data_IF_825485454064
#
_entry.id   IF_825485454064
#
_cell.length_a   1.000
_cell.length_b   1.000
_cell.length_c   1.000
_cell.angle_alpha   90.00
_cell.angle_beta   90.00
_cell.angle_gamma   90.00
#
_symmetry.space_group_name_H-M   'P 1'
#
loop_
_entity.id
_entity.type
_entity.pdbx_description
1 polymer ?
#
# COMPACT_ATOMS: atom_id res chain seq x y z
N UNK A 1 -42.49 -26.49 28.28
CA UNK A 1 -42.72 -25.21 27.35
C UNK A 1 -41.28 -24.78 27.11
N UNK A 2 -40.33 -25.60 25.67
CA UNK A 2 -41.10 -25.14 24.61
C UNK A 2 -40.54 -23.26 24.18
N UNK A 3 -39.33 -22.93 23.94
CA UNK A 3 -38.75 -22.07 22.78
C UNK A 3 -37.45 -21.38 23.29
N UNK A 4 -36.56 -21.80 22.16
CA UNK A 4 -35.94 -21.38 20.77
C UNK A 4 -35.23 -20.44 21.07
N UNK A 5 -33.75 -20.02 20.92
CA UNK A 5 -32.65 -19.98 19.71
C UNK A 5 -32.10 -19.62 20.34
N UNK A 6 -30.41 -19.82 20.05
CA UNK A 6 -30.50 -19.85 18.26
C UNK A 6 -28.64 -20.46 18.51
N UNK A 7 -28.10 -21.35 17.51
CA UNK A 7 -27.26 -21.68 16.94
C UNK A 7 -26.15 -20.67 16.03
N UNK A 8 -25.28 -19.91 16.56
CA UNK A 8 -24.49 -18.89 15.90
C UNK A 8 -23.69 -19.59 15.22
N UNK A 9 -23.82 -20.21 14.52
CA UNK A 9 -22.91 -20.78 13.19
C UNK A 9 -22.00 -19.36 12.45
N UNK A 10 -20.64 -19.35 13.59
CA UNK A 10 -19.76 -18.49 12.53
C UNK A 10 -19.44 -18.39 11.44
N UNK A 11 -20.29 -18.14 10.38
CA UNK A 11 -20.06 -18.61 8.82
C UNK A 11 -18.88 -17.15 8.76
N UNK A 12 -17.50 -18.26 8.70
CA UNK A 12 -16.68 -17.33 8.20
C UNK A 12 -16.76 -18.08 6.44
N UNK A 13 -16.81 -16.57 6.52
CA UNK A 13 -17.21 -16.54 4.66
C UNK A 13 -15.29 -16.50 4.47
N UNK A 14 -14.68 -17.60 4.33
CA UNK A 14 -13.36 -17.89 3.47
C UNK A 14 -13.72 -17.08 2.62
N UNK A 15 -13.14 -15.52 2.48
CA UNK A 15 -13.23 -15.04 0.56
C UNK A 15 -12.03 -16.13 -0.13
N UNK A 16 -12.49 -16.82 -0.57
CA UNK A 16 -11.61 -17.40 -1.71
C UNK A 16 -11.17 -16.78 -2.69
N UNK A 17 -10.53 -16.12 -2.95
CA UNK A 17 -9.81 -15.20 -3.85
C UNK A 17 -10.66 -16.90 -5.42
N UNK A 18 -11.31 -16.42 -5.64
CA UNK A 18 -11.66 -17.39 -6.68
C UNK A 18 -10.59 -16.45 -7.89
N UNK A 19 -9.85 -17.41 -8.84
CA UNK A 19 -8.68 -16.76 -9.61
C UNK A 19 -9.66 -16.76 -10.80
N UNK A 20 -11.21 -16.21 -11.05
CA UNK A 20 -11.87 -16.25 -12.32
C UNK A 20 -11.10 -14.87 -13.12
N UNK A 21 -10.68 -13.69 -12.35
CA UNK A 21 -10.21 -13.05 -12.94
C UNK A 21 -8.99 -13.29 -13.61
N UNK A 22 -8.19 -14.06 -13.67
CA UNK A 22 -7.14 -14.82 -14.50
C UNK A 22 -7.69 -15.23 -15.79
N UNK A 23 -8.70 -15.94 -15.24
CA UNK A 23 -9.32 -16.56 -17.09
C UNK A 23 -9.24 -16.25 -17.86
N UNK A 24 -9.45 -14.79 -17.68
CA UNK A 24 -9.53 -13.66 -18.78
C UNK A 24 -8.12 -13.71 -20.09
N UNK A 25 -7.09 -14.45 -19.38
CA UNK A 25 -5.61 -14.39 -20.31
C UNK A 25 -5.70 -15.82 -20.53
N UNK A 26 -6.46 -16.91 -20.78
CA UNK A 26 -6.46 -17.91 -20.79
C UNK A 26 -5.95 -18.22 -22.78
N UNK A 27 -5.04 -18.59 -22.83
CA UNK A 27 -4.52 -19.05 -24.30
C UNK A 27 -3.88 -17.55 -24.83
N UNK A 28 -4.13 -16.35 -23.83
CA UNK A 28 -3.29 -15.23 -24.92
C UNK A 28 -1.70 -15.21 -24.19
N UNK A 29 -1.30 -15.55 -23.51
CA UNK A 29 -0.03 -15.38 -23.22
C UNK A 29 0.66 -16.64 -23.47
N UNK A 30 2.35 -15.96 -24.25
CA UNK A 30 2.93 -17.17 -24.41
C UNK A 30 3.93 -18.10 -22.70
N UNK A 31 4.11 -18.84 -23.21
CA UNK A 31 5.28 -19.39 -22.17
C UNK A 31 6.47 -18.19 -22.08
N UNK A 32 7.04 -17.66 -22.92
CA UNK A 32 8.07 -16.72 -22.99
C UNK A 32 7.94 -15.43 -22.25
N UNK A 33 6.84 -15.13 -22.58
CA UNK A 33 6.05 -13.72 -21.91
C UNK A 33 5.74 -14.10 -20.25
N UNK A 34 6.00 -14.78 -19.64
CA UNK A 34 4.89 -15.20 -18.54
C UNK A 34 6.74 -15.92 -18.15
N UNK A 35 7.35 -16.52 -18.33
CA UNK A 35 8.92 -16.80 -17.50
C UNK A 35 9.33 -15.53 -17.61
N UNK A 36 9.76 -14.56 -18.67
CA UNK A 36 10.39 -13.62 -18.49
C UNK A 36 9.95 -12.48 -17.59
N UNK A 37 8.54 -12.59 -17.08
CA UNK A 37 7.72 -11.45 -16.22
C UNK A 37 8.19 -12.22 -14.95
N UNK A 38 8.29 -13.43 -14.52
CA UNK A 38 8.14 -13.93 -13.29
C UNK A 38 9.55 -14.06 -13.08
N UNK A 39 10.60 -14.15 -14.00
CA UNK A 39 12.53 -13.80 -13.84
C UNK A 39 12.47 -12.29 -13.58
N UNK A 40 11.83 -11.25 -13.54
CA UNK A 40 12.14 -10.23 -13.46
C UNK A 40 11.34 -9.61 -12.32
N UNK A 41 10.07 -10.09 -11.95
CA UNK A 41 9.39 -9.69 -11.11
C UNK A 41 8.89 -10.43 -9.59
N UNK A 42 9.56 -11.99 -9.86
CA UNK A 42 9.50 -12.59 -8.50
C UNK A 42 10.80 -13.27 -8.11
N UNK A 43 11.89 -12.93 -8.28
CA UNK A 43 13.31 -13.53 -8.68
C UNK A 43 13.65 -12.91 -7.03
N UNK A 44 12.68 -12.77 -5.95
CA UNK A 44 13.41 -11.72 -4.75
C UNK A 44 13.80 -12.77 -4.00
N UNK A 45 13.18 -14.25 -4.03
CA UNK A 45 12.71 -15.00 -2.89
C UNK A 45 12.89 -16.59 -3.63
N UNK A 46 13.90 -17.45 -3.13
CA UNK A 46 13.56 -19.09 -3.81
C UNK A 46 12.48 -19.79 -3.26
N UNK A 47 11.76 -19.56 -2.61
CA UNK A 47 11.09 -20.33 -1.69
C UNK A 47 9.63 -20.30 -2.77
N UNK A 48 9.37 -19.04 -3.68
CA UNK A 48 8.38 -18.70 -3.85
C UNK A 48 8.10 -19.83 -5.14
N UNK A 49 9.56 -21.03 -5.93
CA UNK A 49 8.95 -21.69 -6.65
C UNK A 49 8.60 -22.66 -6.23
N UNK A 50 8.17 -22.77 -4.84
CA UNK A 50 7.23 -23.92 -4.09
C UNK A 50 6.15 -23.96 -4.65
N UNK A 51 5.68 -22.87 -5.18
CA UNK A 51 4.17 -22.52 -5.57
C UNK A 51 3.58 -22.12 -6.32
N UNK A 52 4.40 -22.66 -7.71
CA UNK A 52 4.23 -22.67 -9.37
C UNK A 52 5.10 -23.62 -9.71
N UNK A 53 4.42 -23.88 -11.24
CA UNK A 53 5.13 -24.65 -12.31
C UNK A 53 5.10 -24.29 -13.12
N UNK A 54 5.99 -23.76 -13.91
CA UNK A 54 6.19 -23.89 -15.91
C UNK A 54 6.29 -25.14 -16.45
N UNK A 55 4.92 -25.19 -16.62
CA UNK A 55 5.32 -26.71 -17.86
C UNK A 55 5.33 -26.25 -19.31
N UNK A 56 4.96 -26.66 -20.54
CA UNK A 56 5.43 -26.41 -21.59
C UNK A 56 3.84 -25.79 -22.48
N UNK A 57 2.48 -26.11 -21.79
CA UNK A 57 1.49 -25.77 -22.41
C UNK A 57 0.83 -24.30 -21.68
N UNK A 58 1.47 -24.52 -19.65
CA UNK A 58 0.93 -23.34 -18.70
C UNK A 58 1.45 -23.14 -17.73
N UNK A 59 1.32 -22.39 -17.35
CA UNK A 59 1.75 -22.23 -15.98
C UNK A 59 0.54 -22.02 -15.00
N UNK A 60 1.08 -23.25 -13.88
CA UNK A 60 0.58 -24.14 -12.96
C UNK A 60 0.54 -23.26 -11.31
N UNK A 61 -0.21 -22.98 -10.72
CA UNK A 61 -0.30 -22.56 -9.42
C UNK A 61 -0.58 -23.42 -8.35
N UNK A 62 0.13 -23.47 -7.36
CA UNK A 62 -0.30 -24.29 -6.03
C UNK A 62 -0.49 -23.61 -4.86
N UNK A 63 -1.24 -24.17 -4.31
CA UNK A 63 -1.96 -23.35 -3.01
C UNK A 63 -1.32 -23.34 -1.50
N UNK A 64 -0.40 -24.55 -1.96
CA UNK A 64 0.80 -24.34 -0.97
C UNK A 64 1.94 -25.53 -1.48
N UNK A 65 3.19 -25.60 -1.15
CA UNK A 65 4.50 -27.15 -1.25
C UNK A 65 3.92 -28.19 -1.02
N UNK A 66 2.90 -28.71 -0.18
CA UNK A 66 2.25 -29.96 -0.13
C UNK A 66 1.57 -30.05 -1.50
N UNK A 67 0.57 -28.99 -1.97
CA UNK A 67 -0.15 -29.32 -2.85
C UNK A 67 0.22 -29.68 -4.30
N UNK A 68 1.63 -28.83 -4.41
CA UNK A 68 2.42 -28.63 -5.48
C UNK A 68 3.29 -30.73 -5.30
N UNK A 69 3.70 -31.00 -4.46
CA UNK A 69 4.20 -32.20 -4.62
C UNK A 69 3.10 -33.49 -4.52
N UNK A 70 1.78 -33.06 -4.36
CA UNK A 70 0.39 -34.07 -4.56
C UNK A 70 0.29 -33.43 -6.31
N UNK A 71 0.56 -32.63 -7.00
CA UNK A 71 -0.01 -32.62 -8.35
C UNK A 71 -1.51 -31.76 -8.25
N UNK A 72 -2.14 -31.11 -6.87
CA UNK A 72 -3.23 -30.37 -6.70
C UNK A 72 -3.08 -29.08 -6.89
N UNK A 73 -3.62 -28.65 -8.01
CA UNK A 73 -3.42 -27.34 -8.45
C UNK A 73 -4.45 -26.35 -8.14
N UNK A 74 -4.23 -24.95 -7.63
CA UNK A 74 -5.23 -24.14 -7.48
C UNK A 74 -5.36 -23.19 -8.79
N UNK A 75 -4.59 -22.98 -9.41
CA UNK A 75 -5.05 -22.44 -10.88
C UNK A 75 -3.55 -22.77 -11.85
N UNK A 76 -4.63 -23.24 -13.08
CA UNK A 76 -3.72 -23.18 -14.24
C UNK A 76 -4.23 -22.64 -15.41
N UNK A 77 -2.79 -21.41 -15.56
CA UNK A 77 -2.88 -20.49 -16.96
C UNK A 77 -2.33 -21.35 -17.87
N UNK A 78 -2.97 -21.52 -19.10
CA UNK A 78 -2.75 -22.40 -20.47
C UNK A 78 -2.28 -21.09 -21.37
N UNK A 79 -1.32 -21.33 -22.05
CA UNK A 79 -0.33 -20.80 -22.96
C UNK A 79 -1.00 -20.38 -24.36
N UNK A 80 -0.80 -19.22 -25.04
CA UNK A 80 -1.69 -19.19 -26.07
C UNK A 80 -0.21 -19.16 -27.40
N UNK A 81 -0.34 -19.28 -28.32
CA UNK A 81 0.29 -19.28 -29.52
C UNK A 81 1.07 -17.92 -29.73
N UNK A 82 2.11 -17.70 -29.70
CA UNK A 82 3.07 -16.32 -29.81
C UNK A 82 2.27 -15.22 -30.84
N UNK A 83 1.32 -14.59 -30.04
CA UNK A 83 0.77 -13.36 -30.81
C UNK A 83 1.39 -12.49 -30.70
N UNK A 84 2.66 -12.43 -31.67
CA UNK A 84 3.86 -11.16 -32.14
C UNK A 84 2.86 -10.06 -32.21
N UNK A 85 3.22 -9.19 -31.44
CA UNK A 85 3.04 -7.73 -31.25
C UNK A 85 1.47 -7.44 -30.97
N UNK A 86 0.91 -7.34 -29.44
CA UNK A 86 -0.50 -6.35 -29.07
C UNK A 86 0.89 -4.89 -29.78
N UNK A 87 0.33 -4.25 -30.43
CA UNK A 87 0.35 -3.16 -31.31
C UNK A 87 -0.78 -2.43 -30.50
N UNK A 88 -0.90 -2.57 -29.58
CA UNK A 88 -1.49 -1.33 -28.96
C UNK A 88 -1.15 -0.29 -28.05
N UNK A 89 -0.38 0.55 -29.25
CA UNK A 89 -0.09 1.54 -28.50
C UNK A 89 -0.85 2.56 -27.57
N UNK A 90 -1.55 2.33 -26.84
CA UNK A 90 -2.42 2.58 -26.10
C UNK A 90 -1.59 2.30 -24.88
N UNK A 91 -1.59 3.90 -23.97
CA UNK A 91 -0.61 3.40 -23.11
C UNK A 91 -1.80 2.60 -22.24
N UNK A 92 -0.98 1.20 -21.38
CA UNK A 92 -1.82 0.37 -20.52
C UNK A 92 -2.87 1.10 -19.59
N UNK A 93 -2.64 2.36 -19.40
CA UNK A 93 -3.02 3.11 -18.00
C UNK A 93 -3.40 4.63 -18.64
N UNK A 94 -3.83 4.47 -20.20
CA UNK A 94 -4.51 5.89 -20.12
C UNK A 94 -5.96 5.95 -19.86
N UNK A 95 -6.34 7.30 -19.14
CA UNK A 95 -7.71 6.75 -18.40
C UNK A 95 -7.53 6.67 -16.94
N UNK A 96 -6.10 5.97 -16.39
CA UNK A 96 -6.64 5.37 -15.52
C UNK A 96 -6.38 6.42 -14.65
N UNK A 97 -6.87 7.10 -13.41
CA UNK A 97 -7.06 7.77 -12.12
C UNK A 97 -6.67 7.33 -10.74
N UNK A 98 -4.79 7.11 -10.38
CA UNK A 98 -5.15 6.93 -8.83
C UNK A 98 -4.66 8.80 -8.26
N UNK A 99 -5.07 8.15 -6.90
CA UNK A 99 -4.88 8.79 -5.60
C UNK A 99 -3.47 7.95 -5.23
N UNK A 100 -2.60 9.46 -4.83
CA UNK A 100 -1.18 8.82 -3.68
C UNK A 100 -1.61 9.49 -2.56
N UNK A 101 -1.47 8.91 -1.50
CA UNK A 101 -1.10 9.45 0.07
C UNK A 101 -0.15 9.28 0.53
N UNK A 102 0.86 9.98 0.37
CA UNK A 102 1.80 9.84 1.39
C UNK A 102 1.99 10.28 3.02
N UNK A 103 1.97 9.14 3.42
CA UNK A 103 1.58 9.06 5.25
C UNK A 103 2.54 9.62 5.70
N UNK A 104 2.12 10.18 7.20
CA UNK A 104 2.68 11.46 7.85
C UNK A 104 3.15 12.91 7.14
N UNK A 105 3.16 13.51 7.97
CA UNK A 105 3.21 15.27 8.24
C UNK A 105 4.69 15.26 7.19
N UNK A 106 5.76 15.18 8.08
CA UNK A 106 7.23 14.85 7.97
C UNK A 106 7.52 16.83 8.19
N UNK A 107 8.83 16.86 8.55
CA UNK A 107 9.57 18.03 8.57
C UNK A 107 9.19 18.55 9.77
N UNK A 108 8.91 20.10 10.56
CA UNK A 108 8.67 19.96 11.57
C UNK A 108 7.82 19.47 12.49
N UNK A 109 6.85 18.77 11.86
CA UNK A 109 5.64 17.67 12.51
C UNK A 109 6.85 16.09 12.96
N UNK A 110 7.66 16.05 12.43
CA UNK A 110 8.07 14.93 12.25
C UNK A 110 8.75 14.59 13.73
N UNK A 111 8.72 15.59 14.72
CA UNK A 111 9.17 15.33 16.20
C UNK A 111 7.80 15.45 16.73
N UNK A 112 6.82 15.69 16.80
CA UNK A 112 5.28 15.90 16.97
C UNK A 112 4.65 14.48 17.01
N UNK A 113 4.89 13.81 15.11
CA UNK A 113 4.98 12.97 15.03
C UNK A 113 5.14 11.39 15.81
N UNK A 114 6.22 11.52 16.22
CA UNK A 114 7.51 10.98 16.90
C UNK A 114 8.32 9.25 15.60
N UNK A 115 7.79 9.87 14.40
CA UNK A 115 8.20 9.50 13.08
C UNK A 115 9.78 10.05 12.66
N UNK A 116 10.88 10.08 12.86
CA UNK A 116 11.95 10.15 12.83
C UNK A 116 12.97 9.21 13.37
N UNK A 117 13.85 9.86 12.74
CA UNK A 117 15.75 8.82 12.96
C UNK A 117 16.62 10.03 13.11
N UNK A 118 17.34 10.18 14.03
CA UNK A 118 18.19 11.66 14.41
C UNK A 118 19.53 10.52 15.10
N UNK A 119 20.62 10.20 13.96
CA UNK A 119 21.85 9.61 14.68
C UNK A 119 22.80 10.22 13.92
N UNK A 120 23.96 9.80 14.47
CA UNK A 120 25.54 10.15 14.15
C UNK A 120 25.74 8.72 13.47
N UNK A 121 26.11 8.50 12.00
CA UNK A 121 26.75 7.29 11.52
C UNK A 121 28.19 7.52 10.42
N UNK A 122 28.64 6.92 10.74
CA UNK A 122 30.53 6.88 10.19
C UNK A 122 30.88 8.30 10.35
N UNK A 123 30.47 9.80 11.43
CA UNK A 123 30.83 10.77 11.23
C UNK A 123 29.82 11.95 10.46
N UNK A 124 28.88 10.97 10.12
CA UNK A 124 27.83 11.75 9.30
C UNK A 124 26.51 11.97 10.28
N UNK A 125 26.10 13.12 10.47
CA UNK A 125 24.50 13.46 11.38
C UNK A 125 24.02 12.94 10.22
N UNK A 126 23.05 12.10 10.46
CA UNK A 126 21.74 11.95 9.90
C UNK A 126 20.35 12.25 10.30
N UNK A 127 19.69 13.29 9.84
CA UNK A 127 18.07 13.19 10.30
C UNK A 127 17.17 12.90 9.01
N UNK A 128 16.11 11.82 9.15
CA UNK A 128 15.58 11.26 8.37
C UNK A 128 14.02 10.70 9.17
N UNK A 129 12.85 11.56 8.94
CA UNK A 129 11.91 11.41 9.40
C UNK A 129 10.92 10.57 7.94
N UNK A 130 10.24 9.82 8.14
CA UNK A 130 8.84 8.97 7.10
C UNK A 130 8.17 10.12 6.71
N UNK A 131 7.33 11.57 7.00
CA UNK A 131 7.31 11.77 6.15
C UNK A 131 7.58 13.01 5.27
N UNK A 132 8.47 12.85 5.62
CA UNK A 132 9.45 13.37 4.34
C UNK A 132 10.04 12.93 3.21
N UNK A 133 10.42 11.39 3.81
CA UNK A 133 10.92 10.11 2.66
C UNK A 133 9.31 9.66 1.96
N UNK A 134 7.99 9.31 2.81
CA UNK A 134 7.29 8.96 2.13
C UNK A 134 6.79 10.16 1.15
N UNK A 135 6.60 11.58 1.19
CA UNK A 135 6.37 12.16 -0.02
C UNK A 135 7.23 12.50 -0.70
N UNK A 136 8.39 12.47 -1.08
CA UNK A 136 9.45 11.87 -1.68
C UNK A 136 9.20 11.42 -3.00
N UNK A 137 9.31 9.96 -2.22
CA UNK A 137 8.54 9.18 -2.81
C UNK A 137 7.02 8.96 -3.89
N UNK A 138 6.27 9.73 -3.03
CA UNK A 138 5.12 9.80 -3.96
C UNK A 138 5.41 10.65 -4.69
N UNK A 139 6.33 12.05 -4.99
CA UNK A 139 6.31 12.50 -5.93
C UNK A 139 6.83 12.29 -6.73
N UNK A 140 8.00 11.47 -6.83
CA UNK A 140 8.96 10.44 -7.63
C UNK A 140 7.91 9.45 -8.24
N UNK A 141 6.90 8.55 -7.65
CA UNK A 141 5.88 7.89 -8.26
C UNK A 141 5.09 8.56 -8.95
N UNK A 142 4.22 9.94 -8.68
CA UNK A 142 2.91 10.89 -9.20
C UNK A 142 4.39 11.03 -10.65
N UNK A 143 5.39 11.21 -10.63
CA UNK A 143 6.20 11.49 -11.95
C UNK A 143 6.32 10.64 -13.22
N UNK A 144 6.52 9.16 -12.68
CA UNK A 144 6.45 8.31 -13.27
C UNK A 144 5.16 7.70 -14.09
N UNK A 145 4.24 7.79 -13.13
CA UNK A 145 2.66 7.33 -13.65
C UNK A 145 2.08 8.29 -14.32
N UNK A 146 2.58 9.81 -14.52
CA UNK A 146 2.07 10.62 -15.34
C UNK A 146 2.59 10.39 -16.89
N UNK A 147 3.84 10.07 -16.60
CA UNK A 147 4.52 9.90 -17.93
C UNK A 147 4.08 8.81 -18.80
N UNK A 148 3.62 8.01 -17.92
CA UNK A 148 2.84 6.38 -18.46
C UNK A 148 1.38 6.79 -18.28
N UNK A 149 0.79 8.26 -18.42
CA UNK A 149 -0.69 8.18 -18.99
C UNK A 149 -1.43 8.61 -18.09
N UNK A 150 -1.30 7.85 -16.77
CA UNK A 150 -2.34 8.14 -15.28
C UNK A 150 -2.78 9.39 -14.84
N UNK A 151 -3.77 10.13 -14.90
CA UNK A 151 -4.21 10.87 -13.67
C UNK A 151 -3.51 10.70 -12.80
N UNK A 152 -3.09 11.70 -11.93
CA UNK A 152 -2.94 11.26 -10.46
C UNK A 152 -2.61 12.50 -9.55
N UNK A 153 -3.39 12.01 -8.87
CA UNK A 153 -3.79 12.96 -7.42
C UNK A 153 -2.86 12.78 -6.33
N UNK A 154 -2.27 13.60 -5.56
CA UNK A 154 -1.31 13.62 -4.57
C UNK A 154 -2.17 14.27 -3.11
N UNK A 155 -2.44 13.77 -2.34
CA UNK A 155 -3.34 14.31 -1.41
C UNK A 155 -3.12 15.49 -0.14
N UNK A 156 -1.77 15.92 -0.06
CA UNK A 156 -0.58 16.42 0.54
C UNK A 156 0.03 17.46 -0.86
N UNK A 157 0.09 19.40 -0.74
CA UNK A 157 0.84 19.40 -1.88
C UNK A 157 2.77 19.85 -1.61
N UNK A 158 3.40 19.21 0.07
CA UNK A 158 4.38 19.86 0.49
C UNK A 158 5.01 19.18 2.02
N UNK A 159 6.23 19.04 2.63
CA UNK A 159 6.37 18.52 3.64
C UNK A 159 6.27 19.01 5.00
N UNK A 160 5.59 18.24 5.54
CA UNK A 160 5.07 19.48 6.76
C UNK A 160 4.11 20.29 6.86
N UNK A 161 2.95 19.90 5.55
CA UNK A 161 1.35 20.20 5.45
C UNK A 161 0.34 18.97 5.57
N UNK A 162 -0.98 19.75 5.90
CA UNK A 162 -1.56 18.73 6.32
C UNK A 162 -2.97 18.70 5.20
N UNK A 163 -3.73 18.07 4.58
CA UNK A 163 -4.71 18.30 4.40
C UNK A 163 -6.18 19.03 4.59
N UNK A 164 -5.86 18.85 6.10
CA UNK A 164 -6.68 19.42 6.92
C UNK A 164 -6.40 21.30 6.87
N UNK A 165 -7.08 21.90 6.75
CA UNK A 165 -6.69 23.30 6.15
C UNK A 165 -6.10 24.57 7.04
N UNK A 166 -6.01 23.80 8.47
CA UNK A 166 -5.64 24.98 9.59
C UNK A 166 -4.61 24.18 9.99
N UNK A 167 -3.21 24.39 10.09
CA UNK A 167 -1.70 23.96 10.89
C UNK A 167 -2.45 23.62 12.29
N UNK A 168 -1.60 22.95 12.64
CA UNK A 168 -2.28 22.16 14.24
C UNK A 168 -1.67 23.59 15.26
N UNK A 169 -0.42 24.11 14.92
CA UNK A 169 -0.69 25.16 16.36
C UNK A 169 -1.33 26.32 15.75
N UNK A 170 -1.81 26.39 15.13
CA UNK A 170 -2.79 27.44 14.94
C UNK A 170 -4.62 26.76 15.27
N UNK A 171 -4.87 26.05 14.98
CA UNK A 171 -6.17 24.92 15.38
C UNK A 171 -5.91 24.51 17.01
N UNK A 172 -4.87 24.52 17.49
CA UNK A 172 -4.12 24.66 19.24
C UNK A 172 -4.53 25.66 19.69
N UNK A 173 -4.54 27.23 19.12
CA UNK A 173 -5.22 28.40 19.92
C UNK A 173 -6.50 28.54 19.63
N UNK A 174 -6.89 28.32 18.14
CA UNK A 174 -8.41 27.93 18.42
C UNK A 174 -9.46 27.51 19.35
N UNK A 175 -8.68 26.32 19.52
CA UNK A 175 -9.31 25.24 20.24
C UNK A 175 -8.78 24.93 21.75
N UNK A 176 -8.49 25.85 22.50
CA UNK A 176 -7.94 26.09 24.03
C UNK A 176 -8.58 24.83 25.05
N UNK A 177 -9.58 24.18 25.15
CA UNK A 177 -10.20 23.02 25.44
C UNK A 177 -9.22 21.61 25.70
N UNK A 178 -8.66 21.81 24.22
CA UNK A 178 -7.93 20.41 24.31
C UNK A 178 -6.67 20.86 24.38
N UNK A 179 -5.78 22.14 24.72
CA UNK A 179 -4.93 22.50 26.65
C UNK A 179 -4.74 21.79 27.36
N UNK A 180 -4.21 20.09 27.54
CA UNK A 180 -4.07 19.98 28.38
C UNK A 180 -2.76 20.54 29.29
N UNK A 181 -2.94 20.77 30.53
CA UNK A 181 -1.39 21.12 30.88
C UNK A 181 -0.43 20.12 31.43
N UNK A 182 0.62 19.62 31.73
CA UNK A 182 1.91 18.92 31.52
C UNK A 182 1.70 17.81 30.49
N UNK A 183 0.28 17.44 29.71
CA UNK A 183 1.01 16.73 28.91
C UNK A 183 1.49 17.14 27.24
N UNK A 184 2.20 16.03 26.74
CA UNK A 184 2.97 16.09 25.43
C UNK A 184 1.99 16.93 24.48
N UNK A 185 2.71 17.87 23.74
CA UNK A 185 2.13 18.38 22.25
C UNK A 185 1.94 17.00 21.19
N UNK A 186 2.88 16.28 21.41
CA UNK A 186 3.12 14.83 20.41
C UNK A 186 1.16 14.05 20.74
N UNK A 187 1.47 14.07 21.97
CA UNK A 187 0.16 13.26 22.68
C UNK A 187 -1.16 13.98 21.67
N UNK A 188 -1.39 15.08 22.27
CA UNK A 188 -1.84 16.04 21.84
C UNK A 188 -2.65 16.24 20.42
N UNK A 189 -1.87 16.20 19.75
CA UNK A 189 -1.52 16.38 18.43
C UNK A 189 -2.33 14.95 17.82
N UNK A 190 -1.84 13.52 18.65
CA UNK A 190 -2.05 12.53 18.12
C UNK A 190 -3.68 12.04 18.80
N UNK A 191 -4.02 12.52 19.68
CA UNK A 191 -5.86 12.41 20.02
C UNK A 191 -6.59 13.53 19.58
N UNK A 192 -6.38 14.57 19.14
CA UNK A 192 -7.08 15.26 18.70
C UNK A 192 -6.98 15.83 17.01
N UNK A 193 -5.82 15.94 16.64
CA UNK A 193 -5.82 16.62 15.70
C UNK A 193 -5.04 15.82 14.32
N UNK A 194 -4.48 14.12 14.37
CA UNK A 194 -4.24 13.54 13.04
C UNK A 194 -5.52 12.80 12.71
N UNK A 195 -6.81 12.86 13.66
CA UNK A 195 -7.85 12.30 12.85
C UNK A 195 -8.72 13.53 12.24
N UNK A 196 -8.24 15.04 12.02
CA UNK A 196 -9.22 15.51 11.64
C UNK A 196 -8.17 16.01 10.08
N UNK A 197 -7.46 15.38 10.22
CA UNK A 197 -6.13 15.33 8.94
C UNK A 197 -6.52 14.06 8.02
N UNK A 198 -6.13 12.82 8.80
CA UNK A 198 -6.82 11.59 8.45
C UNK A 198 -8.28 11.46 7.47
N UNK A 199 -9.66 12.41 8.01
CA UNK A 199 -10.77 12.25 7.69
C UNK A 199 -10.87 13.04 6.38
N UNK A 200 -10.17 14.68 6.60
CA UNK A 200 -9.67 15.31 5.62
C UNK A 200 -9.03 14.62 4.33
N UNK A 201 -7.82 13.82 4.28
CA UNK A 201 -7.44 12.98 3.58
C UNK A 201 -8.43 11.69 2.37
N UNK A 202 -9.17 11.42 3.38
CA UNK A 202 -10.37 10.44 2.83
C UNK A 202 -10.80 11.12 2.38
N UNK A 203 -11.82 12.23 2.36
CA UNK A 203 -12.50 12.92 1.83
C UNK A 203 -11.97 13.24 0.44
N UNK A 204 -10.79 14.29 0.43
CA UNK A 204 -10.34 14.19 -1.15
C UNK A 204 -10.10 13.13 -1.67
N UNK A 205 -9.64 11.95 -1.11
CA UNK A 205 -9.45 10.83 -2.47
C UNK A 205 -10.89 10.37 -2.64
N UNK A 206 -11.81 10.48 -1.93
CA UNK A 206 -13.27 9.83 -2.17
C UNK A 206 -13.68 11.06 -3.20
N UNK A 207 -13.33 12.01 -3.03
CA UNK A 207 -14.00 13.42 -3.83
C UNK A 207 -13.40 12.84 -5.23
N UNK A 208 -12.21 13.07 -5.51
CA UNK A 208 -11.45 12.51 -6.31
C UNK A 208 -11.69 11.37 -7.03
N UNK A 209 -12.45 10.25 -6.49
CA UNK A 209 -12.60 8.82 -7.09
C UNK A 209 -11.75 8.01 -8.34
N UNK A 210 -10.99 7.81 -7.20
CA UNK A 210 -9.91 7.16 -7.91
C UNK A 210 -9.92 5.79 -8.48
N UNK A 211 -9.64 4.79 -9.27
CA UNK A 211 -9.50 3.78 -9.58
C UNK A 211 -8.93 2.86 -8.68
N UNK A 212 -7.47 3.49 -8.22
CA UNK A 212 -6.62 2.87 -7.00
C UNK A 212 -6.07 3.92 -6.59
N UNK A 213 -5.85 3.57 -4.83
CA UNK A 213 -5.53 4.74 -3.75
C UNK A 213 -4.46 3.53 -3.37
N UNK A 214 -3.30 4.31 -3.51
CA UNK A 214 -2.03 4.09 -2.90
C UNK A 214 -1.70 4.99 -1.40
N UNK A 215 -1.42 4.52 -0.68
CA UNK A 215 -1.23 4.80 0.63
C UNK A 215 0.50 4.11 1.08
N UNK A 216 1.01 5.27 1.04
CA UNK A 216 2.89 5.26 1.56
C UNK A 216 3.58 5.23 2.68
N UNK A 217 3.59 4.19 3.70
CA UNK A 217 4.02 4.28 5.00
C UNK A 217 5.79 3.66 4.79
N UNK A 218 6.56 3.48 5.85
CA UNK A 218 7.80 3.38 6.16
C UNK A 218 7.40 2.64 7.67
N UNK A 219 7.64 1.52 7.82
CA UNK A 219 7.33 0.89 9.15
C UNK A 219 9.26 1.17 9.50
N UNK A 220 9.01 1.01 10.59
CA UNK A 220 10.21 0.69 11.62
C UNK A 220 9.88 -0.27 12.88
N UNK A 221 10.52 -1.34 12.71
CA UNK A 221 10.41 -2.25 13.75
C UNK A 221 11.60 -2.72 14.54
N UNK A 222 11.47 -2.39 15.72
CA UNK A 222 13.14 -3.03 16.88
C UNK A 222 12.78 -1.96 17.77
N UNK A 223 12.86 -2.38 18.77
CA UNK A 223 12.83 -1.74 19.79
C UNK A 223 14.44 -1.44 20.58
N UNK A 224 15.12 -0.17 20.96
CA UNK A 224 16.73 -0.28 21.33
C UNK A 224 17.88 -0.04 20.23
N UNK A 225 18.53 0.69 21.04
CA UNK A 225 19.76 1.38 20.20
C UNK A 225 20.22 0.20 18.88
N UNK A 226 20.81 0.06 18.15
CA UNK A 226 21.41 -0.33 17.34
C UNK A 226 21.16 -1.75 16.70
N UNK A 227 19.58 -2.49 16.44
CA UNK A 227 19.42 -3.02 15.66
C UNK A 227 18.71 -3.17 14.66
N UNK A 228 19.04 -3.07 13.59
CA UNK A 228 18.25 -2.97 12.09
C UNK A 228 17.46 -4.47 12.52
N UNK A 229 16.59 -4.78 12.30
CA UNK A 229 15.85 -5.88 12.17
C UNK A 229 15.32 -6.21 10.78
N UNK A 230 15.34 -7.47 10.63
CA UNK A 230 14.95 -8.02 9.12
C UNK A 230 13.45 -7.94 8.94
N UNK A 231 12.80 -7.08 9.91
CA UNK A 231 10.86 -6.77 10.20
C UNK A 231 11.00 -5.21 9.53
N UNK A 232 12.10 -4.75 9.20
CA UNK A 232 11.60 -3.41 8.12
C UNK A 232 11.37 -3.83 7.32
N UNK A 233 9.85 -3.31 6.64
CA UNK A 233 9.51 -3.28 4.99
C UNK A 233 8.72 -2.09 4.45
N UNK A 234 8.93 -1.77 3.48
CA UNK A 234 7.65 -0.78 2.86
C UNK A 234 6.68 -1.04 2.97
N UNK A 235 6.06 -0.38 3.71
CA UNK A 235 4.33 -1.15 3.30
C UNK A 235 3.65 -0.04 2.47
N UNK A 236 3.60 -0.43 1.20
CA UNK A 236 2.24 -0.07 0.31
C UNK A 236 1.02 -0.62 0.40
N UNK A 237 0.26 0.17 0.97
CA UNK A 237 -1.66 0.12 0.86
C UNK A 237 -2.55 0.34 -0.15
N UNK A 238 -2.79 -0.55 -1.11
CA UNK A 238 -3.24 -0.59 -2.20
C UNK A 238 -4.89 -0.64 -2.23
N UNK A 239 -5.76 -0.22 -2.52
CA UNK A 239 -6.93 0.46 -1.99
C UNK A 239 -8.15 0.34 -3.37
N UNK A 240 -9.20 -0.29 -3.74
CA UNK A 240 -9.80 -0.03 -5.38
C UNK A 240 -10.96 0.11 -4.56
N UNK A 241 -11.53 0.36 -3.50
CA UNK A 241 -12.83 0.45 -2.89
C UNK A 241 -12.55 1.90 -1.88
N UNK A 242 -13.82 3.00 -1.47
CA UNK A 242 -13.99 3.45 -0.61
C UNK A 242 -12.90 3.28 0.41
N UNK A 243 -12.42 5.04 0.36
CA UNK A 243 -11.68 5.01 1.70
C UNK A 243 -12.48 5.38 2.63
N UNK A 244 -12.58 4.41 3.80
CA UNK A 244 -13.25 4.58 5.10
C UNK A 244 -12.30 4.56 6.20
N UNK A 245 -12.29 5.19 7.15
CA UNK A 245 -11.63 5.54 8.34
C UNK A 245 -13.07 5.19 9.46
N UNK A 246 -12.77 4.21 10.27
CA UNK A 246 -14.20 4.04 11.40
C UNK A 246 -13.53 4.91 12.44
N UNK A 247 -15.00 5.49 12.78
CA UNK A 247 -14.97 5.84 13.90
C UNK A 247 -14.20 5.57 15.37
#
# INVERSE_FOLDING_TARGET
MKRVLGLLLLIVHSFAFEFDEFSSFQGKLSKEYVTGKISRYLQYNQEIENYFEIQDDALVLFKSPEAKRQGIYEFRLVFGKENSKSSVKSKPLDKVRIAIDPGHFGGQFARLEERFIDVDFEGTHLEIDEGRLSFLTAMRLKELLEKAGVSVMVTRKKIGEGVYSEDFFDWLKAHPEYWEKGVALSEIFRRHYNRLDLRERARVINEYRPDLTVVIHYNHVGGGEGQITEKNFNFIWLLTSKFLISS
#
